data_IF_738626303166
#
_entry.id   IF_738626303166
#
_cell.length_a   1.000
_cell.length_b   1.000
_cell.length_c   1.000
_cell.angle_alpha   90.00
_cell.angle_beta   90.00
_cell.angle_gamma   90.00
#
_symmetry.space_group_name_H-M   'P 1'
#
loop_
_entity.id
_entity.type
_entity.pdbx_description
1 polymer ?
#
# COMPACT_ATOMS: atom_id res chain seq x y z
N UNK A 1 -1.68 -17.29 -8.99
CA UNK A 1 -0.59 -16.98 -8.27
C UNK A 1 0.06 -15.54 -9.02
N UNK A 2 0.86 -16.09 -9.98
CA UNK A 2 1.81 -15.03 -11.27
C UNK A 2 1.13 -13.43 -11.48
N UNK A 3 -0.29 -13.70 -11.53
CA UNK A 3 -1.43 -12.64 -11.79
C UNK A 3 -1.55 -11.62 -10.34
N UNK A 4 -1.88 -12.52 -9.36
CA UNK A 4 -1.75 -11.79 -8.31
C UNK A 4 -1.23 -10.98 -7.76
N UNK A 5 0.56 -11.66 -7.76
CA UNK A 5 1.72 -10.91 -7.39
C UNK A 5 2.07 -9.66 -8.67
N UNK A 6 1.39 -9.59 -9.64
CA UNK A 6 1.78 -8.41 -10.83
C UNK A 6 0.63 -8.07 -10.43
N UNK A 7 -0.75 -7.85 -10.14
CA UNK A 7 -1.96 -7.45 -9.52
C UNK A 7 -1.26 -6.41 -8.16
N UNK A 8 -0.95 -7.18 -7.28
CA UNK A 8 -0.06 -6.84 -6.09
C UNK A 8 0.68 -5.43 -6.60
N UNK A 9 1.93 -5.74 -7.18
CA UNK A 9 2.78 -5.17 -7.98
C UNK A 9 2.60 -3.91 -8.26
N UNK A 10 1.27 -3.91 -9.54
CA UNK A 10 0.86 -2.64 -10.39
C UNK A 10 -0.02 -1.88 -8.91
N UNK A 11 -0.63 -2.72 -8.10
CA UNK A 11 -1.09 -1.60 -6.89
C UNK A 11 -0.66 -0.93 -5.71
N UNK A 12 0.71 -1.57 -5.71
CA UNK A 12 1.66 -0.63 -4.70
C UNK A 12 2.41 0.36 -5.44
N UNK A 13 2.82 0.02 -7.05
CA UNK A 13 3.44 1.00 -7.90
C UNK A 13 2.18 2.87 -7.89
N UNK A 14 0.90 2.44 -8.01
CA UNK A 14 0.04 3.45 -7.99
C UNK A 14 0.19 4.51 -7.02
N UNK A 15 0.64 3.79 -5.17
CA UNK A 15 0.82 4.55 -3.96
C UNK A 15 1.79 5.97 -4.04
N UNK A 16 1.33 6.48 -3.38
CA UNK A 16 2.36 7.89 -3.50
C UNK A 16 3.50 7.41 -2.81
N UNK A 17 4.82 7.78 -2.84
CA UNK A 17 6.23 7.46 -2.46
C UNK A 17 6.00 6.92 -0.73
N UNK A 18 5.71 8.00 -0.01
CA UNK A 18 6.20 7.77 1.02
C UNK A 18 5.22 6.76 1.93
N UNK A 19 3.82 6.74 1.22
CA UNK A 19 2.89 5.68 2.10
C UNK A 19 3.40 4.12 1.16
N UNK A 20 3.78 4.22 0.02
CA UNK A 20 4.48 2.83 -0.38
C UNK A 20 5.82 2.64 0.54
N UNK A 21 6.72 3.39 0.80
CA UNK A 21 7.49 3.23 1.69
C UNK A 21 6.95 2.72 3.18
N UNK A 22 6.07 3.40 3.65
CA UNK A 22 5.25 3.04 5.11
C UNK A 22 4.96 1.35 5.27
N UNK A 23 4.67 0.77 4.42
CA UNK A 23 3.97 -0.33 3.99
C UNK A 23 4.86 -1.05 3.94
N UNK A 24 6.41 -0.72 2.99
CA UNK A 24 7.17 -1.67 2.62
C UNK A 24 8.24 -1.80 4.19
N UNK A 25 8.06 -0.80 4.68
CA UNK A 25 8.89 -0.79 5.94
C UNK A 25 8.44 -1.65 7.02
N UNK A 26 6.71 -1.78 6.91
CA UNK A 26 6.30 -2.30 8.07
C UNK A 26 6.20 -3.45 7.93
N UNK A 27 5.72 -4.21 6.60
CA UNK A 27 5.56 -5.47 6.40
C UNK A 27 6.40 -6.29 5.85
N UNK A 28 7.20 -5.81 4.73
CA UNK A 28 8.20 -6.34 4.32
C UNK A 28 9.92 -6.10 5.19
N UNK A 29 10.04 -5.13 5.95
CA UNK A 29 11.65 -4.91 6.94
C UNK A 29 11.46 -5.25 8.16
N UNK A 30 9.66 -5.77 8.36
CA UNK A 30 9.25 -5.67 9.99
C UNK A 30 9.76 -4.56 10.99
N UNK A 31 9.88 -2.97 10.62
CA UNK A 31 9.98 -2.14 10.94
C UNK A 31 8.75 -1.72 11.74
N UNK A 32 8.60 -1.62 13.00
CA UNK A 32 7.59 -0.63 14.14
C UNK A 32 7.08 0.46 13.36
N UNK A 33 6.01 1.28 13.17
CA UNK A 33 5.45 2.31 12.81
C UNK A 33 6.15 3.53 13.74
N UNK A 34 6.37 3.22 14.28
CA UNK A 34 7.73 4.02 15.80
C UNK A 34 8.54 3.96 14.52
N UNK A 35 9.70 3.51 14.46
CA UNK A 35 10.87 3.11 13.84
C UNK A 35 11.06 3.65 12.40
N UNK A 36 9.53 3.40 11.45
CA UNK A 36 9.13 4.21 10.32
C UNK A 36 9.40 5.46 10.11
N UNK A 37 8.45 6.16 11.23
CA UNK A 37 8.12 7.29 11.37
C UNK A 37 9.07 8.30 11.46
N UNK A 38 10.26 7.68 12.41
CA UNK A 38 11.93 8.32 12.58
C UNK A 38 12.59 8.53 11.08
N UNK A 39 12.35 7.50 10.48
CA UNK A 39 13.17 6.53 9.21
C UNK A 39 12.54 8.01 7.90
N UNK A 40 11.18 8.08 8.18
CA UNK A 40 10.56 9.04 7.01
C UNK A 40 10.09 10.77 7.46
N UNK A 41 10.75 10.92 8.36
CA UNK A 41 10.36 12.46 9.48
C UNK A 41 9.36 12.60 9.15
N UNK A 42 8.48 11.59 10.03
CA UNK A 42 6.81 12.01 10.38
C UNK A 42 6.58 11.52 11.73
N UNK A 43 5.16 11.78 12.27
CA UNK A 43 4.55 11.16 13.35
C UNK A 43 4.34 9.89 13.41
N UNK A 44 4.13 8.87 14.14
CA UNK A 44 3.77 7.42 13.99
C UNK A 44 2.64 7.24 13.96
N UNK A 45 1.74 8.29 14.24
CA UNK A 45 0.35 8.48 13.33
C UNK A 45 -0.26 8.57 11.99
N UNK A 46 1.00 9.95 11.64
CA UNK A 46 0.54 9.59 10.25
C UNK A 46 1.25 8.40 9.32
N UNK A 47 1.91 7.52 9.98
CA UNK A 47 2.49 6.02 9.31
C UNK A 47 1.30 5.28 9.05
N UNK A 48 0.25 5.65 10.69
CA UNK A 48 -0.64 4.71 10.77
C UNK A 48 -1.66 4.91 9.60
N UNK A 49 -2.02 6.47 9.21
CA UNK A 49 -2.90 6.77 8.60
C UNK A 49 -2.58 6.48 6.53
N UNK A 50 -1.06 6.56 6.65
CA UNK A 50 -0.14 6.27 5.63
C UNK A 50 -0.55 4.58 5.04
N UNK A 51 -0.39 3.92 5.54
CA UNK A 51 -0.80 2.49 5.85
C UNK A 51 -2.50 1.91 5.61
N UNK A 52 -2.94 2.63 6.48
CA UNK A 52 -4.21 2.25 6.28
C UNK A 52 -5.09 2.84 4.61
N UNK A 53 -4.84 4.36 4.08
CA UNK A 53 -5.01 4.55 3.10
C UNK A 53 -4.29 3.89 1.50
N UNK A 54 -3.48 3.73 2.11
CA UNK A 54 -2.36 3.09 0.89
C UNK A 54 -3.21 1.33 0.92
N UNK A 55 -3.00 0.88 1.98
CA UNK A 55 -4.16 -0.87 2.09
C UNK A 55 -5.18 -0.43 1.52
N UNK A 56 -6.32 0.33 1.42
CA UNK A 56 -7.68 0.36 0.78
C UNK A 56 -7.39 1.26 -0.39
N UNK A 57 -6.40 1.49 -1.10
CA UNK A 57 -6.55 2.47 -2.53
C UNK A 57 -5.88 0.88 -3.19
N UNK A 58 -5.26 0.02 -2.66
CA UNK A 58 -4.31 -1.02 -3.44
C UNK A 58 -5.93 -2.12 -3.50
N UNK A 59 -6.60 -2.26 -2.66
CA UNK A 59 -7.70 -2.96 -2.56
C UNK A 59 -8.17 -2.65 -3.34
N UNK A 60 -9.09 -1.11 -3.51
CA UNK A 60 -9.66 -0.58 -4.55
C UNK A 60 -9.46 -0.71 -6.14
N UNK A 61 -7.91 -0.59 -6.42
CA UNK A 61 -7.11 -1.07 -7.42
C UNK A 61 -6.95 -2.48 -7.73
N UNK A 62 -7.23 -3.57 -7.04
CA UNK A 62 -7.29 -4.72 -6.86
C UNK A 62 -8.65 -5.39 -7.43
N UNK A 63 -9.63 -4.60 -7.27
CA UNK A 63 -10.74 -4.89 -7.56
C UNK A 63 -11.13 -4.94 -8.98
N UNK A 64 -11.33 -6.72 -9.07
CA UNK A 64 -11.73 -6.65 -10.76
C UNK A 64 -12.59 -6.27 -11.28
N UNK A 65 -12.17 -5.22 -12.52
CA UNK A 65 -13.41 -4.50 -13.35
C UNK A 65 -14.83 -5.32 -13.46
N UNK A 66 -15.34 -6.17 -13.14
CA UNK A 66 -16.67 -6.92 -12.46
C UNK A 66 -17.59 -6.11 -13.23
N UNK A 67 -17.57 -5.07 -14.26
CA UNK A 67 -18.78 -4.42 -14.34
C UNK A 67 -17.98 -3.56 -15.81
N UNK A 68 -17.98 -4.16 -16.61
CA UNK A 68 -18.27 -3.68 -18.58
C UNK A 68 -18.36 -5.01 -19.08
N UNK A 69 -19.03 -5.73 -18.98
CA UNK A 69 -19.69 -6.78 -20.36
C UNK A 69 -21.32 -7.37 -20.11
N UNK A 70 -21.64 -6.56 -20.02
CA UNK A 70 -23.34 -6.57 -20.60
C UNK A 70 -23.40 -5.80 -22.08
N UNK A 71 -24.57 -6.44 -23.17
CA UNK A 71 -24.02 -6.66 -24.45
C UNK A 71 -23.83 -5.36 -25.33
#
# INVERSE_FOLDING_TARGET
>A
LEEDRQQLQKALNQLEEKTRQAIEYVFLHDLSRKEVAEKIGVSPMTVTRRIHRGIQQMIITMKPQILQSDP
#
